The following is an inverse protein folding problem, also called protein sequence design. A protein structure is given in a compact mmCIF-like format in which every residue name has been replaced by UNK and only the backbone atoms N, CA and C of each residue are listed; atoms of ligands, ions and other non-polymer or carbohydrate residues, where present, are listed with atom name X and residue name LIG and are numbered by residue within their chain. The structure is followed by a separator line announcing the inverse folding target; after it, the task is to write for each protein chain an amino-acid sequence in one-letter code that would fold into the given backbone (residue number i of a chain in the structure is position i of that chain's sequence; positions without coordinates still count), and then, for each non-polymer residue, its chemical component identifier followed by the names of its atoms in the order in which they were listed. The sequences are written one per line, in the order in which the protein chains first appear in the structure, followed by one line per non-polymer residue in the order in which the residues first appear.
data_IF_149897030969
#
_entry.id   IF_149897030969
#
_cell.length_a   1.000
_cell.length_b   1.000
_cell.length_c   1.000
_cell.angle_alpha   90.00
_cell.angle_beta   90.00
_cell.angle_gamma   90.00
#
_symmetry.space_group_name_H-M   'P 1'
#
loop_
_entity.id
_entity.type
_entity.pdbx_description
1 polymer ?
#
# COMPACT_ATOMS: atom_id res chain seq x y z
N UNK A 1 11.19 10.94 13.15
CA UNK A 1 10.40 9.58 11.85
C UNK A 1 9.25 9.39 12.82
N UNK A 2 8.60 8.44 11.87
CA UNK A 2 6.77 8.20 12.03
C UNK A 2 6.62 7.13 13.53
N UNK A 3 5.85 7.12 14.29
CA UNK A 3 6.40 5.89 15.50
C UNK A 3 6.16 4.60 15.02
N UNK A 4 7.13 3.94 15.75
CA UNK A 4 7.52 2.82 14.72
C UNK A 4 6.52 1.92 15.53
N UNK A 5 5.92 2.17 16.77
CA UNK A 5 4.67 0.96 17.53
C UNK A 5 3.33 1.15 16.59
N UNK A 6 2.87 1.96 15.67
CA UNK A 6 2.14 1.61 14.96
C UNK A 6 2.58 1.21 13.63
N UNK A 7 3.50 1.54 13.20
CA UNK A 7 4.22 0.48 11.94
C UNK A 7 4.38 -0.58 12.17
N UNK A 8 4.60 -1.47 13.54
CA UNK A 8 4.72 -2.61 13.96
C UNK A 8 3.62 -3.23 14.54
N UNK A 9 2.50 -2.33 15.09
CA UNK A 9 0.83 -3.24 14.63
C UNK A 9 0.22 -2.87 13.31
N UNK A 10 0.34 -2.14 12.11
CA UNK A 10 0.08 -2.75 10.92
C UNK A 10 0.46 -3.96 10.26
N UNK A 11 1.34 -4.09 10.72
CA UNK A 11 2.07 -5.28 9.79
C UNK A 11 1.21 -6.74 10.22
N UNK A 12 1.03 -7.06 11.22
CA UNK A 12 0.46 -8.65 11.25
C UNK A 12 -1.28 -8.25 10.84
N UNK A 13 -1.99 -6.83 11.38
CA UNK A 13 -2.87 -6.49 10.86
C UNK A 13 -3.11 -6.35 9.80
N UNK A 14 -2.08 -6.17 8.72
CA UNK A 14 -2.39 -5.73 7.14
C UNK A 14 -2.72 -7.52 6.64
N UNK A 15 -1.65 -8.65 7.23
CA UNK A 15 -1.66 -9.72 7.09
C UNK A 15 -2.98 -10.44 6.69
N UNK A 16 -3.80 -9.99 8.14
CA UNK A 16 -4.69 -10.93 8.50
C UNK A 16 -6.22 -10.41 7.85
N UNK A 17 -6.15 -8.83 7.42
CA UNK A 17 -6.89 -8.17 6.94
C UNK A 17 -6.76 -8.45 5.36
N UNK A 18 -6.10 -8.50 5.08
CA UNK A 18 -5.76 -8.87 3.39
C UNK A 18 -6.33 -10.18 3.12
N UNK A 19 -6.00 -11.36 4.16
CA UNK A 19 -6.81 -12.72 3.62
C UNK A 19 -8.29 -12.35 4.18
N UNK A 20 -8.75 -11.70 5.59
CA UNK A 20 -10.19 -11.39 5.20
C UNK A 20 -10.58 -10.73 3.77
N UNK A 21 -10.30 -9.62 3.62
CA UNK A 21 -11.06 -8.88 2.94
C UNK A 21 -10.90 -9.60 1.22
N UNK A 22 -9.30 -10.37 0.73
CA UNK A 22 -10.19 -11.10 0.06
C UNK A 22 -10.52 -12.32 -0.21
N UNK A 23 -10.91 -13.41 0.97
CA UNK A 23 -11.85 -14.17 0.96
C UNK A 23 -13.46 -13.29 0.71
N UNK A 24 -13.13 -11.87 1.56
CA UNK A 24 -14.80 -11.66 1.10
C UNK A 24 -14.94 -11.10 -0.15
N UNK A 25 -14.21 -10.55 -0.96
CA UNK A 25 -14.30 -9.93 -2.50
C UNK A 25 -13.73 -11.17 -3.34
N UNK A 26 -13.21 -12.28 -3.12
CA UNK A 26 -12.98 -13.00 -3.93
C UNK A 26 -12.92 -14.91 -3.55
N UNK A 27 -13.99 -15.38 -2.72
CA UNK A 27 -13.96 -16.28 -1.98
C UNK A 27 -13.70 -17.35 -2.75
N UNK A 28 -12.68 -18.14 -2.06
CA UNK A 28 -12.09 -19.17 -2.78
C UNK A 28 -12.53 -20.69 -1.79
N UNK A 29 -13.21 -21.62 -2.78
CA UNK A 29 -13.50 -22.83 -2.30
C UNK A 29 -12.08 -23.66 -2.48
N UNK A 30 -11.44 -24.36 -1.60
CA UNK A 30 -10.03 -25.04 -1.88
C UNK A 30 -10.95 -26.38 -1.62
N UNK A 31 -10.56 -27.44 -2.76
CA UNK A 31 -11.11 -28.95 -2.36
C UNK A 31 -10.06 -29.83 -1.65
N UNK A 32 -10.33 -31.07 -0.85
CA UNK A 32 -9.57 -31.70 0.16
C UNK A 32 -8.21 -32.14 -0.96
N UNK A 33 -8.51 -32.22 -2.08
CA UNK A 33 -7.65 -32.71 -2.76
C UNK A 33 -6.46 -31.55 -3.07
N UNK A 34 -6.60 -30.01 -2.96
CA UNK A 34 -6.17 -28.34 -2.82
C UNK A 34 -5.26 -28.39 -1.93
N UNK A 35 -6.07 -28.72 -0.49
CA UNK A 35 -5.58 -28.75 0.79
C UNK A 35 -4.24 -29.17 1.08
N UNK A 36 -3.48 -29.19 0.61
CA UNK A 36 -2.18 -29.35 0.22
C UNK A 36 -1.02 -28.41 1.28
N UNK A 37 -0.54 -29.23 2.52
CA UNK A 37 0.55 -28.19 2.91
C UNK A 37 2.66 -28.63 2.27
N UNK A 38 2.97 -27.67 1.77
CA UNK A 38 3.83 -27.87 1.15
C UNK A 38 4.91 -28.23 1.82
N UNK A 39 5.81 -29.05 1.89
CA UNK A 39 6.93 -29.47 2.97
C UNK A 39 8.28 -29.46 2.07
N UNK A 40 8.76 -28.73 1.61
CA UNK A 40 10.07 -28.80 0.87
C UNK A 40 11.11 -30.11 1.43
N UNK A 41 11.46 -30.77 0.51
CA UNK A 41 12.37 -31.78 0.51
C UNK A 41 13.19 -31.08 0.83
N UNK A 42 14.63 -32.12 1.45
CA UNK A 42 15.78 -31.43 2.31
C UNK A 42 16.65 -30.88 1.57
N UNK A 43 16.80 -31.41 0.02
CA UNK A 43 16.92 -31.13 -1.24
C UNK A 43 17.45 -29.83 -1.40
N UNK A 44 15.89 -29.19 -1.05
CA UNK A 44 15.67 -27.99 -1.22
C UNK A 44 16.14 -26.92 -0.52
N UNK A 45 16.46 -27.39 0.56
CA UNK A 45 16.34 -26.48 1.53
C UNK A 45 17.80 -26.10 1.80
N UNK A 46 17.63 -24.73 1.35
CA UNK A 46 19.65 -23.90 1.21
C UNK A 46 20.13 -23.55 2.77
N UNK A 47 21.40 -24.34 2.38
CA UNK A 47 22.28 -23.54 3.96
C UNK A 47 22.15 -22.06 4.41
N UNK A 48 22.27 -21.53 5.55
CA UNK A 48 22.18 -20.65 6.32
C UNK A 48 22.73 -19.46 5.56
N UNK A 49 23.76 -19.99 4.69
CA UNK A 49 24.95 -18.76 4.35
C UNK A 49 24.40 -18.68 2.75
N UNK A 50 23.79 -19.55 2.19
CA UNK A 50 23.65 -19.12 0.76
C UNK A 50 22.35 -18.52 1.06
N UNK A 51 21.15 -18.89 1.61
CA UNK A 51 20.07 -18.03 2.61
C UNK A 51 20.29 -16.61 2.66
N UNK A 52 21.53 -16.45 3.51
CA UNK A 52 21.33 -14.98 3.84
C UNK A 52 22.49 -14.03 2.52
N UNK A 53 22.85 -14.54 1.72
CA UNK A 53 23.52 -14.57 0.47
C UNK A 53 22.58 -13.95 -0.88
N UNK A 54 21.80 -14.85 -1.02
CA UNK A 54 20.47 -14.86 -1.85
C UNK A 54 19.67 -13.74 -1.38
N UNK A 55 19.10 -13.61 0.00
CA UNK A 55 18.42 -12.66 0.77
C UNK A 55 19.09 -10.71 0.31
N UNK A 56 20.40 -11.30 0.20
CA UNK A 56 21.05 -9.93 0.19
C UNK A 56 20.93 -9.45 -1.08
N UNK A 57 20.99 -10.41 -2.19
CA UNK A 57 21.04 -10.04 -3.49
C UNK A 57 19.38 -9.71 -4.17
N UNK A 58 18.61 -10.14 -3.62
CA UNK A 58 17.00 -10.02 -3.54
C UNK A 58 16.86 -8.40 -3.28
N UNK A 59 17.29 -8.43 -1.75
CA UNK A 59 17.18 -6.73 -1.25
C UNK A 59 17.81 -5.91 -2.32
N UNK A 60 19.34 -6.10 -2.60
CA UNK A 60 19.81 -5.20 -3.76
C UNK A 60 18.52 -4.72 -5.42
N UNK A 61 18.39 -6.14 -5.57
CA UNK A 61 17.12 -5.91 -7.06
C UNK A 61 15.77 -5.32 -6.30
N UNK A 62 15.56 -5.42 -5.24
CA UNK A 62 13.97 -4.70 -4.73
C UNK A 62 14.59 -2.83 -4.38
N UNK A 63 15.88 -2.51 -3.93
CA UNK A 63 15.85 -1.27 -4.11
C UNK A 63 16.28 -0.70 -5.28
N UNK A 64 16.81 -1.22 -6.58
CA UNK A 64 16.89 -0.72 -7.50
C UNK A 64 15.45 -0.49 -8.71
N UNK A 65 14.41 -1.74 -8.37
CA UNK A 65 13.48 -1.86 -8.81
C UNK A 65 12.26 -0.57 -8.35
N UNK A 66 12.53 -0.25 -6.60
CA UNK A 66 11.46 0.50 -5.74
C UNK A 66 12.61 2.07 -6.58
N UNK A 67 13.29 2.07 -6.53
CA UNK A 67 14.26 3.49 -7.05
C UNK A 67 13.62 4.00 -8.37
N UNK A 68 13.36 2.98 -9.35
CA UNK A 68 13.05 3.38 -10.44
C UNK A 68 11.45 3.43 -10.65
N UNK A 69 10.62 3.04 -10.32
CA UNK A 69 9.28 2.68 -9.78
C UNK A 69 8.81 4.10 -9.13
N UNK A 70 9.35 4.75 -8.24
CA UNK A 70 9.24 6.02 -7.76
C UNK A 70 9.55 7.14 -8.51
N UNK A 71 10.52 6.72 -9.07
CA UNK A 71 11.15 8.07 -10.19
C UNK A 71 10.10 8.12 -11.27
N UNK A 72 9.85 7.06 -12.18
CA UNK A 72 9.01 6.78 -13.31
C UNK A 72 7.12 7.17 -12.47
N UNK A 73 7.11 6.64 -11.73
CA UNK A 73 4.96 6.99 -11.11
C UNK A 73 5.05 8.84 -10.65
N UNK A 74 6.42 9.19 -9.87
CA UNK A 74 6.20 10.59 -9.54
C UNK A 74 6.03 11.70 -11.00
N UNK A 75 7.31 11.31 -11.75
CA UNK A 75 7.19 11.62 -13.36
C UNK A 75 6.01 11.82 -14.15
N UNK A 76 5.40 10.87 -13.87
CA UNK A 76 4.28 10.37 -14.95
C UNK A 76 3.12 10.70 -13.75
N UNK A 77 3.25 11.21 -12.55
CA UNK A 77 2.02 11.67 -11.44
C UNK A 77 2.61 13.19 -11.56
N UNK A 78 3.84 13.91 -12.28
CA UNK A 78 4.01 15.41 -12.34
C UNK A 78 2.90 15.75 -13.53
N UNK A 79 3.63 14.97 -14.73
CA UNK A 79 3.04 15.71 -16.25
C UNK A 79 1.59 15.08 -16.05
N UNK A 80 0.70 14.38 -15.55
CA UNK A 80 -0.99 14.71 -15.08
C UNK A 80 -1.03 15.78 -14.45
N UNK A 81 -0.30 16.18 -13.56
CA UNK A 81 -0.57 17.42 -12.62
C UNK A 81 -0.66 18.69 -13.66
N UNK A 82 0.56 18.03 -14.42
CA UNK A 82 0.63 19.86 -15.72
C UNK A 82 -0.72 19.43 -16.34
N UNK A 83 -1.07 18.90 -17.05
CA UNK A 83 -2.51 18.42 -17.83
C UNK A 83 -3.63 18.74 -17.27
N UNK A 84 -4.02 18.51 -15.67
CA UNK A 84 -4.67 19.01 -14.82
C UNK A 84 -4.83 20.87 -14.56
N UNK A 85 -3.69 20.91 -13.95
CA UNK A 85 -3.77 22.06 -13.82
C UNK A 85 -3.26 23.52 -15.05
N UNK A 86 -3.42 22.90 -16.46
CA UNK A 86 -3.94 23.16 -17.26
C UNK A 86 -5.75 24.05 -17.06
N UNK A 87 -6.34 22.93 -17.46
CA UNK A 87 -7.79 22.82 -17.61
C UNK A 87 -8.51 23.54 -15.76
N UNK A 88 -7.72 23.39 -14.60
CA UNK A 88 -8.02 24.19 -13.49
C UNK A 88 -7.00 24.12 -12.84
N UNK A 89 -6.87 25.28 -12.64
CA UNK A 89 -5.94 25.99 -12.01
C UNK A 89 -5.57 25.28 -10.27
N UNK A 90 -4.15 24.68 -10.23
CA UNK A 90 -3.80 24.01 -9.01
C UNK A 90 -4.65 22.75 -8.57
N UNK A 91 -5.45 22.18 -9.86
CA UNK A 91 -5.95 20.70 -9.70
C UNK A 91 -5.13 19.73 -9.88
N UNK A 92 -4.85 18.72 -8.87
CA UNK A 92 -3.79 17.67 -8.87
C UNK A 92 -4.43 16.40 -8.73
N UNK A 93 -3.91 15.59 -8.84
CA UNK A 93 -4.30 13.99 -9.36
C UNK A 93 -4.86 13.66 -7.46
N UNK A 94 -3.85 14.18 -6.85
CA UNK A 94 -3.32 13.60 -5.12
C UNK A 94 -4.55 14.64 -4.36
N UNK A 95 -5.08 15.50 -5.04
CA UNK A 95 -6.20 16.71 -4.40
C UNK A 95 -7.49 16.25 -5.29
N UNK A 96 -7.50 15.15 -6.03
CA UNK A 96 -8.99 14.38 -6.80
C UNK A 96 -8.61 13.28 -5.73
N UNK A 97 -8.15 12.28 -5.71
CA UNK A 97 -8.03 11.23 -4.68
C UNK A 97 -8.43 11.87 -3.41
N UNK A 98 -7.51 13.02 -2.79
CA UNK A 98 -8.18 13.74 -1.18
C UNK A 98 -9.56 13.77 -1.13
N UNK A 99 -10.42 14.28 -1.86
CA UNK A 99 -11.78 14.28 -2.07
C UNK A 99 -12.28 13.14 -1.80
N UNK A 100 -12.04 11.96 -2.61
CA UNK A 100 -12.79 10.62 -2.64
C UNK A 100 -12.20 10.15 -1.68
N UNK A 101 -11.29 10.24 -0.91
CA UNK A 101 -10.66 9.40 0.28
C UNK A 101 -11.35 10.15 1.25
N UNK A 102 -11.76 11.91 1.27
CA UNK A 102 -12.01 12.65 2.66
C UNK A 102 -13.23 11.91 3.23
N UNK A 103 -14.27 10.99 2.82
CA UNK A 103 -15.13 10.70 3.65
C UNK A 103 -14.91 9.00 4.42
N UNK A 104 -13.22 8.64 3.84
CA UNK A 104 -13.26 7.28 4.84
C UNK A 104 -12.50 8.11 5.72
N UNK A 105 -11.75 9.39 5.68
CA UNK A 105 -10.82 10.24 7.04
C UNK A 105 -11.92 10.18 7.96
N UNK A 106 -13.20 10.46 7.18
CA UNK A 106 -14.17 11.05 8.63
C UNK A 106 -14.46 9.97 9.38
N UNK A 107 -14.65 8.61 8.76
CA UNK A 107 -15.14 7.49 9.35
C UNK A 107 -13.96 6.76 10.07
N UNK A 108 -12.97 7.17 9.85
CA UNK A 108 -11.76 6.82 10.97
C UNK A 108 -12.46 7.37 12.27
N UNK A 109 -12.85 8.60 12.50
CA UNK A 109 -13.01 9.38 13.73
C UNK A 109 -11.85 10.61 13.96
N UNK A 110 -11.59 10.93 12.57
CA UNK A 110 -11.25 11.86 12.66
C UNK A 110 -11.76 13.72 12.88
N UNK A 111 -11.25 14.63 13.30
CA UNK A 111 -12.25 16.06 13.45
C UNK A 111 -11.47 16.75 12.04
N UNK A 112 -12.43 17.50 11.56
CA UNK A 112 -12.42 17.87 10.20
C UNK A 112 -11.35 18.33 9.78
N UNK A 113 -10.57 18.94 10.52
CA UNK A 113 -8.77 19.34 9.78
C UNK A 113 -8.19 18.41 9.53
N UNK A 114 -8.15 17.42 10.37
CA UNK A 114 -7.31 16.14 10.42
C UNK A 114 -7.92 15.42 9.75
N UNK A 115 -8.77 15.06 9.36
CA UNK A 115 -9.30 14.40 8.29
C UNK A 115 -9.34 14.83 7.00
N UNK A 116 -9.53 16.13 6.53
CA UNK A 116 -9.25 16.46 5.36
C UNK A 116 -7.73 16.63 4.80
N UNK A 117 -6.93 16.66 5.61
CA UNK A 117 -5.18 17.11 5.98
C UNK A 117 -4.86 14.81 5.86
N UNK A 118 -5.07 13.67 6.36
CA UNK A 118 -5.10 12.98 6.24
C UNK A 118 -5.42 11.72 4.95
N UNK A 119 -6.89 12.57 4.85
CA UNK A 119 -7.25 12.33 3.11
C UNK A 119 -6.39 12.87 1.94
N UNK A 120 -5.89 14.14 2.29
CA UNK A 120 -5.26 14.34 1.23
C UNK A 120 -3.63 13.53 0.93
N UNK A 121 -3.36 13.00 2.62
CA UNK A 121 -1.98 11.68 2.48
C UNK A 121 -2.85 10.69 1.92
N UNK A 122 -3.46 9.97 1.88
CA UNK A 122 -3.87 8.98 1.16
C UNK A 122 -4.35 9.12 -0.06
N UNK A 123 -4.41 10.74 -0.64
CA UNK A 123 -4.31 10.91 -1.94
C UNK A 123 -3.15 10.80 -2.69
N UNK A 124 -1.94 11.13 -1.35
CA UNK A 124 -0.56 11.69 -2.15
C UNK A 124 -0.52 9.85 -2.18
N UNK A 125 -0.73 8.55 -1.32
CA UNK A 125 -0.47 7.68 -1.07
C UNK A 125 -0.46 7.00 -2.14
N UNK A 126 -1.90 7.15 -2.75
CA UNK A 126 -2.50 5.86 -3.87
C UNK A 126 -2.12 6.30 -5.32
N UNK A 127 -1.76 8.22 -5.38
CA UNK A 127 -0.96 8.52 -6.62
C UNK A 127 0.78 8.34 -6.65
N UNK A 128 1.49 8.62 -5.67
CA UNK A 128 2.59 8.68 -5.43
C UNK A 128 3.12 6.84 -4.61
N UNK A 129 3.69 7.15 -3.31
CA UNK A 129 3.90 6.16 -2.52
C UNK A 129 3.84 6.36 -1.21
N UNK A 130 3.57 5.51 -0.38
CA UNK A 130 3.71 5.43 1.19
C UNK A 130 5.13 6.40 1.98
N UNK A 131 5.97 6.59 1.52
CA UNK A 131 7.21 6.97 1.73
C UNK A 131 6.76 8.42 1.35
N UNK A 132 6.39 9.09 0.53
CA UNK A 132 6.26 10.18 0.04
C UNK A 132 5.07 10.98 1.32
N UNK A 133 4.02 10.07 1.25
CA UNK A 133 3.37 10.21 2.33
C UNK A 133 3.35 10.69 3.93
N UNK A 134 4.34 9.85 3.92
CA UNK A 134 5.10 9.87 5.36
C UNK A 134 6.31 10.91 5.80
N UNK A 135 6.97 11.29 4.33
CA UNK A 135 7.59 12.40 4.80
C UNK A 135 6.93 13.37 5.05
N UNK A 136 5.50 13.85 4.19
CA UNK A 136 5.02 14.85 4.92
C UNK A 136 3.92 14.93 6.33
N UNK A 137 3.56 13.73 6.67
CA UNK A 137 2.98 13.45 7.80
C UNK A 137 4.37 13.44 9.06
N UNK A 138 5.68 13.39 8.71
CA UNK A 138 6.92 13.80 9.89
C UNK A 138 6.92 15.10 9.92
N UNK A 139 6.58 16.06 8.91
CA UNK A 139 7.01 17.58 9.79
C UNK A 139 5.38 18.12 10.48
N UNK A 140 4.32 17.34 10.41
CA UNK A 140 3.25 17.63 10.80
C UNK A 140 2.88 16.87 12.59
N UNK A 141 3.66 16.09 12.52
CA UNK A 141 3.72 15.41 13.83
C UNK A 141 2.84 15.53 15.08
N UNK A 142 3.83 16.31 15.61
CA UNK A 142 3.61 17.52 16.58
C UNK A 142 2.90 18.04 16.93
N UNK A 143 1.88 18.50 15.70
CA UNK A 143 0.62 19.27 16.30
C UNK A 143 -0.97 18.70 16.18
N UNK A 144 -0.22 17.42 16.38
CA UNK A 144 -1.35 16.24 15.74
C UNK A 144 -2.10 15.53 17.09
N UNK A 145 -3.49 15.12 17.47
CA UNK A 145 -3.52 14.30 18.39
C UNK A 145 -3.14 12.58 18.23
N UNK A 146 -2.97 12.21 19.54
CA UNK A 146 -2.57 10.50 19.12
C UNK A 146 -3.41 9.95 18.41
N UNK A 147 -4.76 9.83 18.21
CA UNK A 147 -5.70 9.30 17.55
C UNK A 147 -5.29 9.58 15.50
N UNK A 148 -4.90 10.96 15.33
CA UNK A 148 -4.68 11.21 14.28
C UNK A 148 -3.23 10.24 13.86
N UNK A 149 -2.12 10.62 14.52
CA UNK A 149 -1.04 9.70 14.46
C UNK A 149 -1.48 8.54 14.19
N UNK A 150 -2.24 7.40 15.37
CA UNK A 150 -2.31 6.46 15.05
C UNK A 150 -3.00 5.75 13.92
N UNK A 151 -3.83 6.32 13.57
CA UNK A 151 -4.57 6.47 12.65
C UNK A 151 -3.94 6.61 10.97
N UNK A 152 -3.08 7.32 11.00
CA UNK A 152 -3.03 7.37 9.60
C UNK A 152 -2.08 6.79 9.42
N UNK A 153 -0.28 6.48 10.28
CA UNK A 153 0.77 6.12 10.26
C UNK A 153 0.52 4.39 10.06
N UNK A 154 -0.72 4.18 10.41
CA UNK A 154 -1.07 2.80 10.24
C UNK A 154 -1.50 2.77 8.91
N UNK A 155 -2.71 3.37 8.78
CA UNK A 155 -3.24 3.39 7.15
C UNK A 155 -2.22 3.64 6.19
N UNK A 156 -1.07 4.40 6.21
CA UNK A 156 0.24 4.66 5.21
C UNK A 156 1.29 2.98 5.65
N UNK A 157 1.31 2.44 6.67
CA UNK A 157 2.00 1.38 6.70
C UNK A 157 1.34 0.24 5.56
N UNK A 158 1.40 0.51 4.06
CA UNK A 158 0.87 -1.14 3.73
C UNK A 158 1.46 -0.09 1.97
N UNK A 159 1.79 -1.09 1.17
CA UNK A 159 1.66 -0.77 -0.25
C UNK A 159 0.24 -0.78 -1.19
N UNK A 160 -0.34 -0.04 -0.79
CA UNK A 160 -1.26 0.00 -1.41
C UNK A 160 -1.60 1.24 -2.47
N UNK A 161 -1.12 1.33 -3.46
CA UNK A 161 -0.64 2.52 -4.47
C UNK A 161 -0.93 1.91 -6.35
N UNK A 162 -0.69 2.95 -7.18
CA UNK A 162 -0.49 2.18 -8.54
C UNK A 162 1.32 1.77 -8.97
N UNK A 163 1.51 2.44 -8.45
CA UNK A 163 3.44 1.79 -8.06
C UNK A 163 3.36 0.90 -8.07
N UNK A 164 2.88 0.00 -6.60
CA UNK A 164 2.81 -0.75 -6.31
C UNK A 164 2.15 -2.23 -7.33
N UNK A 165 0.92 -1.85 -8.09
CA UNK A 165 0.40 -2.43 -9.06
C UNK A 165 0.95 -2.76 -10.28
N UNK A 166 1.94 -1.68 -10.39
CA UNK A 166 2.92 -2.10 -11.86
C UNK A 166 4.11 -2.63 -11.70
N UNK A 167 4.61 -3.05 -10.20
CA UNK A 167 5.56 -4.03 -9.25
C UNK A 167 4.96 -5.15 -9.84
N UNK A 168 3.92 -5.35 -9.06
CA UNK A 168 3.16 -6.66 -9.06
C UNK A 168 3.08 -7.34 -10.57
N UNK A 169 2.92 -6.55 -11.14
CA UNK A 169 2.67 -6.74 -12.77
C UNK A 169 3.77 -7.36 -13.93
N UNK A 170 5.34 -6.18 -13.04
CA UNK A 170 6.14 -6.54 -13.61
C UNK A 170 6.93 -8.43 -13.34
N UNK A 171 6.94 -8.42 -11.99
CA UNK A 171 7.13 -9.24 -11.45
C UNK A 171 6.42 -10.37 -11.59
N UNK A 172 5.40 -10.49 -11.81
CA UNK A 172 4.22 -11.63 -12.37
C UNK A 172 4.52 -12.35 -13.58
N UNK A 173 4.29 -11.36 -14.55
CA UNK A 173 5.00 -11.00 -15.94
C UNK A 173 6.62 -12.40 -16.45
N UNK A 174 7.36 -11.56 -15.34
CA UNK A 174 8.83 -12.17 -15.38
C UNK A 174 8.82 -13.48 -15.30
N UNK A 175 7.88 -14.00 -14.33
CA UNK A 175 7.76 -15.25 -13.59
C UNK A 175 7.07 -16.05 -14.58
N UNK A 176 5.88 -15.61 -14.95
CA UNK A 176 4.64 -16.43 -15.30
C UNK A 176 4.49 -16.57 -16.98
N UNK A 177 4.76 -15.52 -17.77
CA UNK A 177 4.80 -14.44 -18.98
C UNK A 177 3.75 -13.85 -18.80
N UNK A 178 3.63 -13.00 -20.40
CA UNK A 178 2.48 -12.08 -20.65
C UNK A 178 0.85 -12.33 -20.10
N UNK A 179 0.63 -13.63 -21.30
CA UNK A 179 -0.78 -14.25 -21.25
C UNK A 179 -1.27 -14.43 -19.59
N UNK A 180 -0.40 -14.85 -18.16
CA UNK A 180 -0.95 -14.94 -17.26
C UNK A 180 -0.78 -13.33 -16.63
N UNK A 181 -0.06 -12.76 -16.62
CA UNK A 181 0.22 -10.95 -16.27
C UNK A 181 -1.30 -10.21 -16.92
N UNK A 182 -1.68 -10.85 -17.97
CA UNK A 182 -2.78 -9.57 -18.33
C UNK A 182 -4.07 -9.59 -17.52
N UNK A 183 -4.16 -10.61 -16.21
CA UNK A 183 -5.04 -10.48 -15.45
C UNK A 183 -4.82 -9.83 -14.20
N UNK A 184 -3.82 -9.30 -14.32
CA UNK A 184 -3.20 -7.84 -13.37
C UNK A 184 -3.72 -6.98 -14.30
N UNK A 185 -3.44 -6.69 -15.15
CA UNK A 185 -3.43 -5.34 -16.16
C UNK A 185 -5.19 -5.30 -15.79
N UNK A 186 -5.95 -6.43 -16.70
CA UNK A 186 -7.48 -6.03 -16.43
C UNK A 186 -7.76 -6.13 -14.66
N UNK A 187 -7.48 -6.32 -13.86
CA UNK A 187 -8.05 -6.08 -12.54
C UNK A 187 -7.32 -5.05 -11.76
N UNK A 188 -6.63 -4.21 -12.00
CA UNK A 188 -5.77 -3.06 -11.42
C UNK A 188 -6.82 -2.63 -10.69
N UNK A 189 -7.81 -2.41 -10.90
CA UNK A 189 -9.28 -1.39 -9.77
C UNK A 189 -9.53 -2.36 -8.76
N UNK A 190 -9.26 -3.94 -8.67
CA UNK A 190 -9.57 -4.53 -8.02
C UNK A 190 -8.92 -4.86 -6.69
N UNK A 191 -7.37 -4.59 -7.25
CA UNK A 191 -6.13 -4.63 -6.43
C UNK A 191 -5.89 -3.11 -5.43
N UNK A 192 -6.01 -2.63 -6.36
CA UNK A 192 -6.10 -1.07 -5.48
C UNK A 192 -7.36 -1.07 -4.71
N UNK A 193 -8.57 -0.98 -5.03
CA UNK A 193 -9.78 -1.03 -4.05
C UNK A 193 -9.38 -1.88 -2.55
N UNK A 194 -8.88 -3.65 -2.96
CA UNK A 194 -8.39 -4.45 -1.87
C UNK A 194 -7.45 -3.83 -0.79
N UNK A 195 -6.95 -3.48 -1.67
CA UNK A 195 -5.41 -3.08 -0.86
C UNK A 195 -5.69 -1.42 0.06
N UNK A 196 -6.42 -0.59 -0.60
CA UNK A 196 -7.08 0.34 -0.03
C UNK A 196 -7.53 -0.04 1.07
N UNK A 197 -8.80 -1.00 1.12
CA UNK A 197 -9.56 -1.19 1.84
C UNK A 197 -8.83 -2.31 3.39
N UNK A 198 -7.59 -2.89 2.94
CA UNK A 198 -7.01 -3.28 4.10
C UNK A 198 -6.42 -2.31 4.59
N UNK A 199 -5.78 -1.84 3.94
CA UNK A 199 -5.50 0.11 4.99
C UNK A 199 -6.13 0.80 5.86
N UNK A 200 -7.57 0.57 5.45
CA UNK A 200 -8.45 1.37 6.34
C UNK A 200 -8.59 0.80 7.39
N UNK A 201 -8.72 -1.05 7.12
CA UNK A 201 -9.34 -1.75 8.25
C UNK A 201 -8.56 -1.96 9.28
N UNK A 202 -6.83 -1.81 8.74
CA UNK A 202 -5.98 -1.72 9.66
C UNK A 202 -6.15 -0.54 10.67
N UNK A 203 -6.23 0.59 9.74
CA UNK A 203 -6.16 2.09 10.75
C UNK A 203 -7.60 2.20 11.44
N UNK A 204 -8.60 1.79 10.88
CA UNK A 204 -9.39 1.52 11.63
C UNK A 204 -9.63 0.59 13.13
N UNK A 205 -9.13 -0.24 13.13
CA UNK A 205 -8.98 -0.77 14.51
C UNK A 205 -8.15 -0.70 15.51
N UNK A 206 -6.89 -0.28 14.87
CA UNK A 206 -6.06 0.69 15.71
C UNK A 206 -6.68 2.04 16.30
N UNK A 207 -7.25 2.83 15.30
CA UNK A 207 -7.81 4.08 16.09
C UNK A 207 -9.17 3.89 16.91
N UNK A 208 -9.96 2.28 17.26
CA UNK A 208 -10.33 1.77 18.58
C UNK A 208 -10.09 1.78 19.42
N UNK A 209 -8.70 1.98 19.54
CA UNK A 209 -7.77 1.53 21.01
C UNK A 209 -7.00 2.66 21.04
N UNK A 210 -6.58 3.68 20.16
CA UNK A 210 -6.04 5.09 20.81
C UNK A 210 -6.90 6.09 20.20
N UNK A 211 -6.56 7.07 21.17
CA UNK A 211 -7.96 8.26 21.24
C UNK A 211 -7.20 9.55 21.94
#
# INVERSE_FOLDING_TARGET
MVPAEYVFAAIPLNCLNALLLASILNPVEVSKEEDIVYVPPKEEKKDFFSTISNSMLVGINMVIVILAMVIGYVAITSCLNGILGFFVHGLTIQKIFGIIFSPFAFLLGLGTHDAMYVASLMGIKISTNEFVAMMDLKNHLKDMSPHTIAVTVTFLTSFANFSTVGMIYGTYNSIFGENSSSIIGKNVWKLLVSGMAVSLLSAMIVGLFVW
#
